data_IF_912855601491
#
_entry.id   IF_912855601491
#
_cell.length_a   1.000
_cell.length_b   1.000
_cell.length_c   1.000
_cell.angle_alpha   90.00
_cell.angle_beta   90.00
_cell.angle_gamma   90.00
#
_symmetry.space_group_name_H-M   'P 1'
#
loop_
_entity.id
_entity.type
_entity.pdbx_description
1 polymer ?
#
# COMPACT_ATOMS: atom_id res chain seq x y z
N UNK A 1 5.00 -2.49 -14.01
CA UNK A 1 4.03 -2.06 -13.94
C UNK A 1 3.88 -1.02 -15.73
N UNK A 2 3.53 -1.43 -16.01
CA UNK A 2 3.00 -0.08 -17.44
C UNK A 2 2.55 0.78 -16.70
N UNK A 3 2.82 2.15 -16.53
CA UNK A 3 1.73 3.25 -16.53
C UNK A 3 1.27 3.81 -17.54
N UNK A 4 0.07 4.01 -17.37
CA UNK A 4 -0.48 4.28 -18.45
C UNK A 4 -0.48 6.23 -18.15
N UNK A 5 -0.15 7.08 -19.08
CA UNK A 5 0.23 8.31 -18.62
C UNK A 5 -1.30 8.72 -19.14
N UNK A 6 -1.92 9.84 -18.44
CA UNK A 6 -3.11 10.57 -19.54
C UNK A 6 -2.24 11.48 -20.42
N UNK A 7 -2.73 11.46 -21.81
CA UNK A 7 -2.31 12.34 -22.29
C UNK A 7 -3.53 13.75 -22.51
N UNK A 8 -3.58 14.72 -21.77
CA UNK A 8 -4.06 15.81 -21.47
C UNK A 8 -3.83 16.28 -22.76
N UNK A 9 -3.38 16.35 -24.07
CA UNK A 9 -3.26 17.40 -25.04
C UNK A 9 -4.63 16.31 -26.07
N UNK A 10 -4.16 15.17 -25.97
CA UNK A 10 -5.17 14.14 -26.71
C UNK A 10 -6.53 14.23 -26.28
N UNK A 11 -6.80 14.46 -25.16
CA UNK A 11 -7.94 14.41 -24.58
C UNK A 11 -8.45 16.26 -24.76
N UNK A 12 -7.83 17.09 -24.50
CA UNK A 12 -8.71 19.08 -24.97
C UNK A 12 -8.94 18.33 -26.29
N UNK A 13 -8.44 18.06 -27.40
CA UNK A 13 -8.23 18.50 -29.12
C UNK A 13 -9.42 17.30 -29.26
N UNK A 14 -9.50 16.10 -28.34
CA UNK A 14 -10.84 15.67 -28.74
C UNK A 14 -12.32 16.27 -28.22
N UNK A 15 -12.12 17.20 -27.09
CA UNK A 15 -13.02 17.87 -26.72
C UNK A 15 -13.58 19.08 -27.52
N UNK A 16 -12.52 19.57 -28.44
CA UNK A 16 -12.46 20.96 -28.78
C UNK A 16 -13.09 20.38 -30.46
N UNK A 17 -12.75 18.79 -31.01
CA UNK A 17 -13.49 18.64 -32.18
C UNK A 17 -14.79 18.40 -31.56
N UNK A 18 -15.50 17.87 -30.87
CA UNK A 18 -16.68 17.85 -30.18
C UNK A 18 -17.54 19.34 -30.55
N UNK A 19 -16.84 20.37 -30.13
CA UNK A 19 -17.41 21.31 -30.26
C UNK A 19 -17.17 22.32 -28.94
N UNK A 20 -16.47 22.01 -27.81
CA UNK A 20 -16.02 22.94 -26.64
C UNK A 20 -14.93 23.93 -26.87
N UNK A 21 -15.42 25.00 -26.34
CA UNK A 21 -14.11 25.84 -26.49
C UNK A 21 -12.85 25.29 -26.05
N UNK A 22 -11.38 25.85 -26.57
CA UNK A 22 -10.27 25.50 -25.79
C UNK A 22 -10.29 25.55 -24.46
N UNK A 23 -10.83 27.02 -23.84
CA UNK A 23 -11.14 27.28 -22.11
C UNK A 23 -10.93 25.92 -21.50
N UNK A 24 -12.48 25.81 -21.96
CA UNK A 24 -13.59 24.13 -21.76
C UNK A 24 -12.88 22.86 -21.65
N UNK A 25 -11.89 22.92 -22.67
CA UNK A 25 -11.53 21.56 -23.08
C UNK A 25 -10.11 21.87 -22.34
N UNK A 26 -9.09 22.73 -22.09
CA UNK A 26 -7.99 22.65 -20.95
C UNK A 26 -8.43 22.98 -19.83
N UNK A 27 -9.52 23.33 -19.59
CA UNK A 27 -10.30 23.02 -18.02
C UNK A 27 -10.63 21.85 -17.73
N UNK A 28 -11.16 21.04 -18.59
CA UNK A 28 -11.93 19.34 -18.15
C UNK A 28 -10.08 18.89 -18.20
N UNK A 29 -9.07 18.91 -18.79
CA UNK A 29 -7.96 18.38 -19.32
C UNK A 29 -7.13 18.01 -17.62
N UNK A 30 -7.26 19.46 -17.49
CA UNK A 30 -6.60 20.07 -16.39
C UNK A 30 -7.40 19.24 -14.82
N UNK A 31 -8.68 19.27 -14.67
CA UNK A 31 -9.66 18.84 -13.84
C UNK A 31 -9.22 17.13 -13.50
N UNK A 32 -9.61 15.94 -14.74
CA UNK A 32 -9.15 14.87 -14.78
C UNK A 32 -7.68 14.66 -14.35
N UNK A 33 -6.86 15.51 -14.91
CA UNK A 33 -5.15 15.07 -14.93
C UNK A 33 -4.82 15.37 -13.20
N UNK A 34 -5.88 16.26 -12.54
CA UNK A 34 -5.72 16.29 -11.01
C UNK A 34 -6.30 15.17 -10.00
N UNK A 35 -7.55 14.76 -10.58
CA UNK A 35 -7.97 14.04 -10.08
C UNK A 35 -7.15 12.61 -10.56
N UNK A 36 -6.53 12.34 -10.85
CA UNK A 36 -5.89 10.97 -11.55
C UNK A 36 -4.41 10.96 -10.73
N UNK A 37 -4.07 12.08 -11.00
CA UNK A 37 -2.53 12.38 -9.97
C UNK A 37 -2.27 12.53 -8.50
N UNK A 38 -3.80 12.91 -7.98
CA UNK A 38 -4.75 12.64 -6.86
C UNK A 38 -5.07 11.00 -6.06
N UNK A 39 -5.71 10.58 -7.26
CA UNK A 39 -5.56 8.87 -6.79
C UNK A 39 -4.94 8.32 -7.16
N UNK A 40 -3.28 8.36 -7.48
CA UNK A 40 -2.79 7.62 -7.64
C UNK A 40 -1.49 7.54 -6.83
N UNK A 41 -1.58 9.05 -5.86
CA UNK A 41 -0.90 9.15 -4.50
C UNK A 41 -1.60 8.66 -3.42
N UNK A 42 -3.06 9.00 -3.61
CA UNK A 42 -3.05 8.16 -2.53
C UNK A 42 -3.29 6.86 -2.40
N UNK A 43 -3.68 5.69 -3.38
CA UNK A 43 -3.45 4.53 -3.83
C UNK A 43 -1.92 4.19 -3.16
N UNK A 44 -0.61 4.70 -3.37
CA UNK A 44 0.21 4.58 -3.84
C UNK A 44 0.43 4.93 -2.10
N UNK A 45 -0.18 5.62 -1.54
CA UNK A 45 -0.05 5.61 0.16
C UNK A 45 -0.51 4.54 0.84
N UNK A 46 -1.80 4.33 0.47
CA UNK A 46 -2.99 2.91 0.60
C UNK A 46 -1.75 1.82 0.75
N UNK A 47 -1.29 1.13 -0.37
CA UNK A 47 -0.18 0.00 -0.51
C UNK A 47 0.67 0.29 0.39
N UNK A 48 1.64 1.19 0.72
CA UNK A 48 2.50 1.58 1.92
C UNK A 48 2.26 1.21 3.46
N UNK A 49 1.10 1.79 3.51
CA UNK A 49 0.15 1.81 4.79
C UNK A 49 0.06 -0.11 4.83
N UNK A 50 -0.69 -0.60 3.81
CA UNK A 50 -0.31 -2.19 3.59
C UNK A 50 0.99 -2.95 4.09
N UNK A 51 1.60 -2.49 3.52
CA UNK A 51 2.88 -3.06 3.26
C UNK A 51 3.80 -3.12 5.11
N UNK A 52 3.48 -1.69 5.49
CA UNK A 52 4.27 -1.79 6.90
C UNK A 52 2.98 -2.58 7.94
N UNK A 53 2.03 -2.65 7.77
CA UNK A 53 1.28 -3.70 8.40
C UNK A 53 1.33 -4.95 8.58
N UNK A 54 1.53 -5.90 7.31
CA UNK A 54 2.28 -7.17 6.78
C UNK A 54 3.59 -7.16 7.69
N UNK A 55 4.92 -6.03 7.59
CA UNK A 55 5.87 -6.39 8.55
C UNK A 55 5.89 -6.36 9.85
N UNK A 56 4.59 -5.19 10.20
CA UNK A 56 4.64 -5.45 11.52
C UNK A 56 3.88 -6.98 12.36
N UNK A 57 3.21 -7.32 11.38
CA UNK A 57 2.63 -8.26 11.70
C UNK A 57 3.09 -9.51 12.00
N UNK A 58 3.97 -9.74 10.84
CA UNK A 58 5.37 -11.04 10.76
C UNK A 58 6.42 -10.32 11.61
N UNK A 59 6.64 -9.47 12.16
CA UNK A 59 8.07 -8.86 13.32
C UNK A 59 7.02 -9.46 14.50
N UNK A 60 5.57 -9.36 14.49
CA UNK A 60 5.03 -9.74 15.96
C UNK A 60 4.79 -11.09 16.27
N UNK A 61 4.25 -11.89 14.75
CA UNK A 61 4.52 -13.02 14.97
C UNK A 61 5.99 -13.84 15.36
N UNK A 62 7.11 -13.44 14.21
CA UNK A 62 8.25 -13.80 15.11
C UNK A 62 8.47 -13.80 16.18
N UNK A 63 8.43 -12.47 17.21
CA UNK A 63 8.80 -12.72 18.32
C UNK A 63 7.63 -13.44 19.17
N UNK A 64 6.21 -13.49 19.10
CA UNK A 64 5.77 -14.39 19.39
C UNK A 64 6.01 -15.86 19.66
N UNK A 65 6.68 -16.34 18.71
CA UNK A 65 7.26 -17.34 18.39
C UNK A 65 7.93 -17.64 19.04
N UNK A 66 9.10 -16.50 19.32
CA UNK A 66 10.82 -16.57 20.10
C UNK A 66 10.46 -17.20 21.31
N UNK A 67 9.43 -16.24 22.32
CA UNK A 67 8.99 -15.94 23.13
C UNK A 67 8.48 -17.22 23.60
N UNK A 68 7.74 -17.87 22.95
CA UNK A 68 7.00 -19.20 23.01
C UNK A 68 8.05 -20.46 23.16
N UNK A 69 8.97 -20.27 22.21
CA UNK A 69 9.44 -21.58 22.25
C UNK A 69 10.69 -20.82 23.64
N UNK A 70 10.79 -19.59 23.88
CA UNK A 70 11.80 -19.84 25.06
C UNK A 70 11.14 -20.20 26.43
N UNK A 71 9.96 -19.67 26.40
CA UNK A 71 9.24 -20.28 27.77
C UNK A 71 9.15 -21.65 27.62
N UNK A 72 8.93 -22.60 26.50
CA UNK A 72 8.73 -23.71 26.51
C UNK A 72 10.04 -24.42 26.54
N UNK A 73 11.30 -24.17 26.45
CA UNK A 73 12.33 -24.50 26.80
C UNK A 73 12.60 -23.95 28.79
N UNK A 74 12.38 -22.87 28.89
CA UNK A 74 12.45 -22.62 30.01
C UNK A 74 11.69 -24.15 31.34
N UNK A 75 10.27 -24.44 30.71
CA UNK A 75 9.51 -25.12 31.69
C UNK A 75 9.98 -26.25 31.85
N UNK A 76 11.04 -26.96 29.97
CA UNK A 76 11.77 -28.50 30.10
C UNK A 76 12.46 -28.23 30.94
N UNK A 77 13.52 -27.15 31.17
CA UNK A 77 14.59 -27.34 31.53
C UNK A 77 14.10 -27.43 33.57
N UNK A 78 13.63 -26.79 33.77
CA UNK A 78 12.96 -26.66 35.81
C UNK A 78 12.01 -28.20 35.22
N UNK A 79 11.55 -28.75 35.02
CA UNK A 79 11.05 -30.11 35.07
C UNK A 79 12.08 -31.53 35.05
N UNK A 80 13.23 -30.92 34.09
CA UNK A 80 14.47 -31.70 34.54
C UNK A 80 15.20 -31.63 35.84
N UNK A 81 14.61 -30.14 36.51
CA UNK A 81 15.35 -30.24 37.68
C UNK A 81 15.02 -31.27 38.77
N UNK A 82 13.88 -31.38 38.63
CA UNK A 82 12.70 -32.63 39.60
C UNK A 82 13.02 -33.60 39.19
N UNK A 83 14.21 -34.49 39.15
CA UNK A 83 14.22 -35.99 38.82
C UNK A 83 13.02 -36.58 39.64
N UNK A 84 11.63 -37.53 38.55
CA UNK A 84 10.95 -38.37 39.25
C UNK A 84 11.56 -39.30 40.04
N UNK A 85 11.70 -39.42 41.67
CA UNK A 85 12.22 -40.89 42.10
C UNK A 85 11.69 -41.81 42.20
#
# INVERSE_FOLDING_TARGET
>A
MTTITFDTLRFSEVLRTTGFSEEQAKGMASALREVQESGLKEMASKRDLQETELRLKIELIRWIVGVAAGQAALIIAVLRMFPSH
#
